data_IF_730668207981
#
_entry.id   IF_730668207981
#
_cell.length_a   1.000
_cell.length_b   1.000
_cell.length_c   1.000
_cell.angle_alpha   90.00
_cell.angle_beta   90.00
_cell.angle_gamma   90.00
#
_symmetry.space_group_name_H-M   'P 1'
#
loop_
_entity.id
_entity.type
_entity.pdbx_description
1 polymer ?
#
# COMPACT_ATOMS: atom_id res chain seq x y z
N UNK A 1 1.01 -9.91 -0.40
CA UNK A 1 2.21 -9.14 -0.10
C UNK A 1 1.89 -8.31 1.57
N UNK A 2 3.12 -7.87 2.37
CA UNK A 2 3.52 -7.52 3.34
C UNK A 2 4.06 -5.99 3.75
N UNK A 3 4.08 -5.39 4.48
CA UNK A 3 5.23 -4.37 4.90
C UNK A 3 6.02 -4.88 5.05
N UNK A 4 7.39 -4.23 4.05
CA UNK A 4 8.97 -4.17 4.61
C UNK A 4 9.12 -5.02 4.20
N UNK A 5 9.07 -5.70 3.62
CA UNK A 5 9.58 -6.76 2.56
C UNK A 5 10.32 -6.13 0.77
N UNK A 6 11.38 -6.91 0.78
CA UNK A 6 12.17 -5.67 -0.48
C UNK A 6 11.33 -5.45 -1.53
N UNK A 7 10.35 -6.57 -2.09
CA UNK A 7 9.77 -6.21 -3.12
C UNK A 7 8.65 -5.29 -2.39
N UNK A 8 7.50 -5.33 -1.90
CA UNK A 8 6.38 -4.34 -1.65
C UNK A 8 7.24 -2.97 -1.11
N UNK A 9 8.53 -2.98 -0.58
CA UNK A 9 9.64 -1.79 -0.34
C UNK A 9 9.74 -0.99 -1.53
N UNK A 10 9.98 -1.90 -2.82
CA UNK A 10 10.82 -0.95 -3.87
C UNK A 10 9.94 -0.49 -5.01
N UNK A 11 8.60 -1.55 -5.06
CA UNK A 11 7.09 -1.20 -5.46
C UNK A 11 6.60 0.43 -4.40
N UNK A 12 6.08 0.07 -3.34
CA UNK A 12 6.09 1.49 -2.85
C UNK A 12 6.91 2.79 -3.34
N UNK A 13 8.10 2.80 -3.16
CA UNK A 13 8.88 3.93 -3.47
C UNK A 13 8.66 3.94 -4.83
N UNK A 14 8.57 3.14 -6.31
CA UNK A 14 7.98 3.48 -7.37
C UNK A 14 6.89 4.21 -7.27
N UNK A 15 5.86 3.79 -6.73
CA UNK A 15 4.42 4.50 -6.59
C UNK A 15 4.57 5.52 -6.03
N UNK A 16 5.30 6.14 -4.62
CA UNK A 16 5.65 7.49 -3.83
C UNK A 16 6.91 8.83 -5.06
N UNK A 17 7.54 7.87 -6.22
CA UNK A 17 8.27 9.10 -7.12
C UNK A 17 7.46 9.17 -8.03
N UNK A 18 6.55 8.39 -8.32
CA UNK A 18 5.85 8.85 -9.26
C UNK A 18 4.12 9.40 -9.18
N UNK A 19 3.90 9.81 -7.69
CA UNK A 19 2.47 9.98 -7.15
C UNK A 19 1.63 11.42 -7.93
N UNK A 20 3.01 12.26 -8.01
CA UNK A 20 2.87 13.73 -8.75
C UNK A 20 2.31 12.74 -10.24
N UNK A 21 2.89 12.18 -11.10
CA UNK A 21 2.12 12.06 -12.19
C UNK A 21 0.56 11.30 -12.27
N UNK A 22 0.22 10.63 -11.16
CA UNK A 22 -0.76 9.98 -10.76
C UNK A 22 -1.95 11.18 -10.49
N UNK A 23 -1.52 12.06 -9.35
CA UNK A 23 -2.35 13.28 -9.00
C UNK A 23 -2.76 13.64 -10.43
N UNK A 24 -2.04 14.12 -11.82
CA UNK A 24 -2.21 14.64 -12.90
C UNK A 24 -3.39 14.31 -13.23
N UNK A 25 -3.52 13.21 -13.51
CA UNK A 25 -4.38 12.40 -14.26
C UNK A 25 -5.54 11.97 -12.98
N UNK A 26 -5.47 12.80 -12.07
CA UNK A 26 -6.96 12.22 -11.47
C UNK A 26 -7.23 11.40 -10.48
N UNK A 27 -5.54 10.80 -10.28
CA UNK A 27 -6.06 9.25 -9.80
C UNK A 27 -5.85 9.23 -8.16
N UNK A 28 -6.63 8.68 -7.25
CA UNK A 28 -5.87 8.15 -6.24
C UNK A 28 -5.56 6.87 -6.14
N UNK A 29 -3.78 6.94 -5.24
CA UNK A 29 -3.65 5.46 -4.70
C UNK A 29 -3.81 5.07 -3.94
N UNK A 30 -4.44 3.80 -3.41
CA UNK A 30 -4.03 2.88 -2.48
C UNK A 30 -3.30 1.52 -1.89
N UNK A 31 -2.53 1.44 -1.06
CA UNK A 31 -2.23 0.19 -1.06
C UNK A 31 -2.90 -0.30 0.00
N UNK A 32 -2.53 -2.15 0.00
CA UNK A 32 -3.73 -3.20 0.67
C UNK A 32 -2.87 -4.30 1.12
N UNK A 33 -2.81 -4.24 2.54
CA UNK A 33 -2.28 -5.58 2.53
C UNK A 33 -3.26 -5.81 4.08
N UNK A 34 -2.84 -7.45 4.28
CA UNK A 34 -3.56 -7.91 6.19
C UNK A 34 -3.01 -7.44 7.03
N UNK A 35 -1.30 -6.65 7.08
CA UNK A 35 -0.87 -6.01 8.16
C UNK A 35 -1.92 -5.43 8.77
N UNK A 36 -1.36 -4.33 10.22
CA UNK A 36 -2.28 -4.24 10.62
C UNK A 36 -2.06 -2.40 10.67
N UNK A 37 -2.59 -1.61 11.09
CA UNK A 37 -2.49 0.13 10.73
C UNK A 37 -1.42 0.43 11.16
N UNK A 38 -1.08 -0.22 12.23
CA UNK A 38 0.33 0.54 13.23
C UNK A 38 1.74 -0.06 12.43
N UNK A 39 1.38 -1.45 11.79
CA UNK A 39 2.79 -0.99 10.60
C UNK A 39 2.70 -0.50 9.52
N UNK A 40 1.72 -0.47 8.94
CA UNK A 40 1.50 0.84 7.75
C UNK A 40 1.42 2.28 8.47
N UNK A 41 1.49 2.79 9.39
CA UNK A 41 2.03 3.90 9.72
C UNK A 41 3.69 3.84 9.66
N UNK A 42 4.20 3.00 10.61
CA UNK A 42 5.41 2.74 10.31
C UNK A 42 6.45 2.97 8.93
N UNK A 43 5.48 1.84 8.20
CA UNK A 43 6.25 1.78 6.59
C UNK A 43 5.85 3.20 5.90
N UNK A 44 4.47 3.65 6.26
CA UNK A 44 4.48 4.74 4.86
C UNK A 44 5.36 5.77 5.96
N UNK A 45 5.26 5.93 6.96
CA UNK A 45 6.23 7.04 7.92
C UNK A 45 7.99 7.18 7.19
N UNK A 46 8.55 5.53 7.75
CA UNK A 46 9.62 5.46 6.91
C UNK A 46 10.18 5.57 5.39
N UNK A 47 9.09 5.52 4.44
CA UNK A 47 9.29 5.66 3.53
C UNK A 47 8.93 6.49 2.86
N UNK A 48 7.84 7.65 3.44
CA UNK A 48 7.41 9.05 3.46
C UNK A 48 6.40 8.63 2.23
N UNK A 49 5.74 7.53 2.08
CA UNK A 49 4.18 7.49 1.54
C UNK A 49 3.33 8.86 1.34
N UNK A 50 3.00 8.80 0.03
CA UNK A 50 2.01 9.94 -0.04
C UNK A 50 0.77 9.67 -0.18
N UNK A 51 0.43 8.09 -0.08
CA UNK A 51 -0.94 8.04 -0.12
C UNK A 51 -0.97 6.70 1.00
N UNK A 52 -2.25 6.31 0.89
CA UNK A 52 -2.77 5.84 2.05
C UNK A 52 -2.52 3.71 2.05
N UNK A 53 -2.15 3.34 3.23
CA UNK A 53 -2.43 2.11 3.18
C UNK A 53 -3.38 1.64 4.04
N UNK A 54 -4.62 0.62 3.05
CA UNK A 54 -5.78 -0.21 4.12
C UNK A 54 -5.36 -1.11 4.52
N UNK A 55 -5.58 -1.65 6.38
CA UNK A 55 -5.85 -3.19 6.62
C UNK A 55 -6.90 -3.35 6.38
N UNK A 56 -6.36 -4.67 5.65
CA UNK A 56 -7.85 -6.07 5.51
C UNK A 56 -7.43 -7.22 6.16
N UNK A 57 -7.25 -6.71 7.41
CA UNK A 57 -6.63 -7.97 9.04
C UNK A 57 -8.29 -9.07 8.66
N UNK A 58 -9.17 -8.50 8.55
CA UNK A 58 -9.85 -9.96 8.36
C UNK A 58 -10.31 -10.13 6.65
N UNK A 59 -9.63 -10.02 5.87
CA UNK A 59 -9.69 -10.95 4.87
C UNK A 59 -10.79 -10.00 3.46
N UNK A 60 -11.57 -9.40 4.21
CA UNK A 60 -12.66 -9.40 3.63
C UNK A 60 -12.91 -8.45 1.96
N UNK A 61 -11.26 -7.55 1.82
CA UNK A 61 -11.04 -7.17 0.32
C UNK A 61 -10.23 -8.51 -0.29
N UNK A 62 -9.36 -9.03 0.35
CA UNK A 62 -8.49 -10.28 -0.13
C UNK A 62 -9.79 -11.79 -0.88
N UNK A 63 -10.98 -11.93 -0.33
CA UNK A 63 -11.94 -12.62 -0.77
C UNK A 63 -12.89 -11.99 -1.67
N UNK A 64 -13.22 -10.65 -1.18
CA UNK A 64 -14.00 -9.99 -2.30
C UNK A 64 -13.42 -9.74 -3.51
N UNK A 65 -12.04 -9.71 -3.52
CA UNK A 65 -11.35 -9.71 -4.98
C UNK A 65 -10.54 -10.99 -5.66
N UNK A 66 -10.80 -12.26 -4.88
CA UNK A 66 -10.26 -13.44 -5.25
C UNK A 66 -9.12 -13.82 -4.88
N UNK A 67 -7.90 -12.44 -4.30
CA UNK A 67 -6.78 -12.50 -4.54
C UNK A 67 -5.54 -13.33 -3.61
N UNK A 68 -6.17 -14.42 -2.43
CA UNK A 68 -5.86 -15.12 -1.43
C UNK A 68 -5.56 -16.41 -2.13
N UNK A 69 -5.11 -17.33 -2.13
CA UNK A 69 -4.49 -18.47 -2.12
C UNK A 69 -3.96 -19.04 -0.94
#
# INVERSE_FOLDING_TARGET
PKDSTPGCTTEGQDFRDNYSRFKRLNTIILGVSRDSLASHEKFRAKHRFQFDLISDADEKLCRKFDVIR
#
